data_IF_623504325367
#
_entry.id   IF_623504325367
#
_cell.length_a   1.000
_cell.length_b   1.000
_cell.length_c   1.000
_cell.angle_alpha   90.00
_cell.angle_beta   90.00
_cell.angle_gamma   90.00
#
_symmetry.space_group_name_H-M   'P 1'
#
loop_
_entity.id
_entity.type
_entity.pdbx_description
1 polymer ?
#
# COMPACT_ATOMS: atom_id res chain seq x y z
N UNK A 1 14.33 1.73 -39.67
CA UNK A 1 14.24 1.65 -38.09
C UNK A 1 12.56 1.64 -37.38
N UNK A 2 12.59 3.25 -37.32
CA UNK A 2 11.31 3.45 -36.16
C UNK A 2 10.20 2.62 -37.45
N UNK A 3 10.13 2.37 -38.51
CA UNK A 3 8.98 1.44 -38.90
C UNK A 3 8.89 0.30 -38.60
N UNK A 4 10.02 -0.32 -38.28
CA UNK A 4 9.89 -1.50 -37.91
C UNK A 4 9.66 -2.17 -36.14
N UNK A 5 10.57 -0.64 -35.76
CA UNK A 5 10.24 -0.83 -34.10
C UNK A 5 8.92 -0.92 -33.78
N UNK A 6 7.80 0.10 -34.97
CA UNK A 6 6.29 0.03 -34.76
C UNK A 6 5.46 -0.92 -35.74
N UNK A 7 6.27 -2.36 -36.15
CA UNK A 7 5.43 -2.62 -36.84
C UNK A 7 4.82 -4.08 -36.08
N UNK A 8 4.19 -4.90 -36.23
CA UNK A 8 3.28 -6.12 -35.74
C UNK A 8 4.21 -7.19 -35.78
N UNK A 9 5.21 -7.06 -36.13
CA UNK A 9 6.48 -8.22 -36.57
C UNK A 9 7.08 -8.06 -34.76
N UNK A 10 7.22 -7.21 -34.30
CA UNK A 10 8.09 -7.19 -32.80
C UNK A 10 6.82 -7.42 -31.78
N UNK A 11 7.37 -8.65 -31.38
CA UNK A 11 6.06 -9.04 -29.91
C UNK A 11 6.43 -7.87 -28.93
N UNK A 12 4.92 -7.80 -28.33
CA UNK A 12 5.12 -6.69 -27.08
C UNK A 12 5.79 -7.50 -26.13
N UNK A 13 6.81 -7.58 -25.71
CA UNK A 13 7.26 -7.30 -24.48
C UNK A 13 7.20 -6.52 -23.23
N UNK A 14 6.20 -7.92 -21.76
CA UNK A 14 6.34 -6.60 -20.51
C UNK A 14 6.89 -7.59 -19.83
N UNK A 15 7.67 -6.65 -18.86
CA UNK A 15 9.30 -7.42 -18.13
C UNK A 15 8.07 -8.53 -16.95
N UNK A 16 7.29 -7.47 -16.41
CA UNK A 16 6.56 -8.45 -15.52
C UNK A 16 6.26 -9.58 -15.51
N UNK A 17 4.98 -9.82 -17.01
CA UNK A 17 4.50 -10.93 -17.99
C UNK A 17 5.33 -11.54 -17.48
N UNK A 18 6.35 -11.20 -18.79
CA UNK A 18 7.52 -12.27 -18.95
C UNK A 18 7.93 -13.22 -17.47
N UNK A 19 8.49 -12.27 -16.61
CA UNK A 19 8.82 -12.85 -15.15
C UNK A 19 8.11 -13.69 -14.92
N UNK A 20 6.84 -13.73 -14.81
CA UNK A 20 5.71 -14.71 -13.95
C UNK A 20 5.48 -15.88 -14.97
N UNK A 21 5.75 -15.80 -16.87
CA UNK A 21 5.63 -16.63 -17.59
C UNK A 21 6.83 -17.75 -17.16
N UNK A 22 8.00 -17.43 -16.67
CA UNK A 22 9.35 -17.95 -16.47
C UNK A 22 9.07 -18.95 -15.43
N UNK A 23 8.66 -18.47 -14.13
CA UNK A 23 8.34 -18.90 -12.87
C UNK A 23 8.07 -20.55 -13.23
N UNK A 24 9.41 -21.36 -12.18
CA UNK A 24 8.74 -22.51 -11.71
C UNK A 24 7.23 -23.34 -11.05
N UNK A 25 7.34 -24.10 -11.33
CA UNK A 25 5.75 -24.62 -10.40
C UNK A 25 6.20 -24.22 -9.08
N UNK A 26 4.73 -23.79 -8.54
CA UNK A 26 5.14 -23.95 -6.65
C UNK A 26 5.15 -25.17 -5.90
N UNK A 27 6.19 -25.04 -4.81
CA UNK A 27 6.92 -26.18 -3.97
C UNK A 27 6.10 -26.40 -3.03
N UNK A 28 4.59 -26.08 -2.83
CA UNK A 28 3.35 -25.83 -1.70
C UNK A 28 4.29 -25.12 -0.77
N UNK A 29 5.43 -24.60 -0.24
CA UNK A 29 5.58 -23.96 0.94
C UNK A 29 5.28 -22.40 0.75
N UNK A 30 5.12 -21.91 1.92
CA UNK A 30 4.11 -20.66 2.77
C UNK A 30 5.48 -19.99 2.87
N UNK A 31 5.97 -19.29 1.32
CA UNK A 31 7.00 -17.97 1.54
C UNK A 31 6.35 -16.63 1.88
N UNK A 32 5.35 -16.36 1.49
CA UNK A 32 4.64 -15.30 1.77
C UNK A 32 4.76 -14.78 3.48
N UNK A 33 4.19 -16.03 4.02
CA UNK A 33 3.97 -15.44 5.52
C UNK A 33 5.40 -15.65 6.02
N UNK A 34 6.28 -16.91 5.87
CA UNK A 34 7.71 -16.73 6.06
C UNK A 34 7.88 -15.31 6.08
N UNK A 35 8.14 -14.69 4.95
CA UNK A 35 8.72 -13.53 4.97
C UNK A 35 7.86 -12.30 5.24
N UNK A 36 6.98 -12.28 5.56
CA UNK A 36 6.16 -11.51 6.94
C UNK A 36 6.61 -11.54 8.31
N UNK A 37 7.02 -12.96 8.64
CA UNK A 37 7.22 -12.79 9.85
C UNK A 37 9.03 -12.25 10.18
N UNK A 38 9.80 -11.90 9.14
CA UNK A 38 10.52 -11.27 9.25
C UNK A 38 10.18 -9.99 9.82
N UNK A 39 9.80 -9.27 9.54
CA UNK A 39 8.98 -8.02 9.93
C UNK A 39 7.92 -8.06 11.43
N UNK A 40 6.97 -9.03 11.47
CA UNK A 40 6.17 -9.19 12.72
C UNK A 40 5.42 -10.64 12.77
N UNK A 41 5.12 -11.00 13.78
CA UNK A 41 4.62 -12.01 14.19
C UNK A 41 2.94 -11.67 14.00
N UNK A 42 2.37 -10.33 14.08
CA UNK A 42 0.82 -9.83 14.10
C UNK A 42 0.54 -10.87 13.14
N UNK A 43 -0.43 -11.06 13.53
CA UNK A 43 -1.46 -11.86 12.43
C UNK A 43 -2.44 -11.18 11.34
N UNK A 44 -2.75 -9.81 11.97
CA UNK A 44 -2.96 -8.42 10.99
C UNK A 44 -2.15 -8.39 10.28
N UNK A 45 -0.91 -8.43 10.53
CA UNK A 45 0.10 -7.87 9.64
C UNK A 45 0.69 -9.13 9.14
N UNK A 46 0.38 -10.37 9.24
CA UNK A 46 0.81 -11.52 8.52
C UNK A 46 -0.17 -11.61 7.20
N UNK A 47 -1.57 -11.74 7.69
CA UNK A 47 -2.41 -12.18 6.58
C UNK A 47 -2.62 -10.94 5.84
N UNK A 48 -2.65 -9.44 6.36
CA UNK A 48 -2.44 -8.92 5.18
C UNK A 48 -1.58 -8.05 3.88
N UNK A 49 -0.52 -8.57 5.04
CA UNK A 49 0.86 -8.40 4.24
C UNK A 49 0.61 -9.40 2.60
N UNK A 50 0.17 -10.64 3.11
CA UNK A 50 -0.17 -11.67 2.62
C UNK A 50 -0.93 -11.39 0.86
N UNK A 51 -2.52 -10.72 1.58
CA UNK A 51 -3.32 -10.12 0.48
C UNK A 51 -2.57 -8.86 -0.05
N UNK A 52 -1.75 -8.36 0.49
CA UNK A 52 -1.29 -7.24 -0.22
C UNK A 52 0.41 -7.62 -1.41
N UNK A 53 0.87 -8.84 -1.02
CA UNK A 53 1.36 -9.18 -1.98
C UNK A 53 0.79 -9.64 -3.14
N UNK A 54 -0.78 -10.68 -2.90
CA UNK A 54 -1.07 -11.18 -4.17
C UNK A 54 -2.01 -9.67 -4.76
N UNK A 55 -2.06 -8.71 -4.27
CA UNK A 55 -2.37 -7.28 -5.14
C UNK A 55 -1.85 -7.01 -5.93
N UNK A 56 0.11 -7.10 -5.31
CA UNK A 56 1.02 -6.34 -6.04
C UNK A 56 0.82 -7.60 -7.69
N UNK A 57 1.00 -8.96 -6.94
CA UNK A 57 1.33 -9.93 -8.14
C UNK A 57 0.01 -9.94 -8.98
N UNK A 58 -1.03 -9.77 -8.68
CA UNK A 58 -2.57 -9.64 -10.16
C UNK A 58 -1.65 -8.35 -10.85
N UNK A 59 -1.48 -7.22 -10.33
CA UNK A 59 -1.04 -6.06 -11.13
C UNK A 59 -0.16 -6.14 -11.94
N UNK A 60 0.69 -6.72 -11.91
CA UNK A 60 2.12 -7.30 -12.36
C UNK A 60 2.03 -8.46 -13.83
N UNK A 61 0.99 -9.55 -13.00
CA UNK A 61 0.87 -10.25 -13.95
C UNK A 61 -0.67 -9.82 -15.26
N UNK A 62 -1.30 -8.41 -14.70
CA UNK A 62 -2.35 -7.90 -15.36
C UNK A 62 -3.87 -8.67 -15.25
N UNK A 63 -3.75 -10.10 -14.48
CA UNK A 63 -4.47 -10.50 -13.63
C UNK A 63 -5.94 -10.40 -13.57
N UNK A 64 -6.68 -10.60 -14.29
CA UNK A 64 -8.32 -10.72 -14.22
C UNK A 64 -9.08 -12.22 -13.82
N UNK A 65 -9.67 -12.29 -13.10
CA UNK A 65 -10.34 -13.13 -12.20
C UNK A 65 -11.24 -14.23 -13.52
N UNK A 66 -11.80 -13.18 -14.02
CA UNK A 66 -12.92 -13.13 -15.38
C UNK A 66 -13.21 -12.21 -16.32
N UNK A 67 -12.91 -12.20 -17.39
CA UNK A 67 -13.58 -11.62 -18.71
C UNK A 67 -14.04 -10.20 -18.55
N UNK A 68 -15.02 -10.32 -17.81
CA UNK A 68 -16.02 -8.63 -17.16
C UNK A 68 -15.57 -8.23 -15.92
N UNK A 69 -14.37 -8.80 -14.79
CA UNK A 69 -13.84 -8.45 -13.97
C UNK A 69 -12.88 -7.38 -13.98
N UNK A 70 -13.84 -5.83 -13.64
CA UNK A 70 -12.39 -5.07 -13.59
C UNK A 70 -11.03 -4.88 -12.74
N UNK A 71 -9.91 -4.63 -12.89
CA UNK A 71 -8.93 -4.51 -12.79
C UNK A 71 -8.82 -3.55 -11.18
N UNK A 72 -8.78 -4.36 -10.16
CA UNK A 72 -8.89 -3.76 -9.03
C UNK A 72 -7.53 -3.19 -8.26
N UNK A 73 -7.36 -1.88 -8.42
CA UNK A 73 -5.93 -1.21 -7.67
C UNK A 73 -6.06 -2.30 -6.18
N UNK A 74 -4.49 -2.52 -6.26
CA UNK A 74 -3.68 -2.81 -4.83
C UNK A 74 -4.06 -1.55 -3.74
N UNK A 75 -4.87 -0.89 -3.15
CA UNK A 75 -5.29 0.12 -3.00
C UNK A 75 -4.32 0.45 -1.28
N UNK A 76 -4.41 -0.89 -1.15
CA UNK A 76 -3.60 -0.82 0.67
C UNK A 76 -1.90 -0.52 0.32
N UNK A 77 -1.57 0.22 1.17
CA UNK A 77 -0.03 -0.13 1.16
C UNK A 77 0.56 -0.59 2.61
N UNK A 78 1.33 -1.47 3.07
CA UNK A 78 2.29 -1.17 3.75
C UNK A 78 2.92 -0.74 4.65
N UNK A 79 3.23 -0.09 5.73
CA UNK A 79 4.24 1.06 6.19
C UNK A 79 4.60 0.61 7.50
N UNK A 80 6.10 0.24 7.30
CA UNK A 80 6.91 -0.15 8.83
C UNK A 80 7.45 1.25 9.15
N UNK A 81 7.12 0.64 10.69
CA UNK A 81 7.31 1.93 11.42
C UNK A 81 8.18 1.77 12.55
N UNK A 82 9.01 2.73 12.66
CA UNK A 82 10.01 2.73 14.29
C UNK A 82 10.59 3.15 13.94
N UNK A 83 10.82 4.46 15.56
CA UNK A 83 11.24 5.39 15.76
C UNK A 83 12.98 5.14 15.51
N UNK A 84 13.44 3.78 15.57
CA UNK A 84 14.83 3.19 15.97
C UNK A 84 14.83 3.82 14.47
N UNK A 85 16.25 3.99 14.05
CA UNK A 85 16.99 3.84 12.51
C UNK A 85 17.52 2.70 12.67
N UNK A 86 18.45 2.52 11.26
CA UNK A 86 18.77 1.10 11.33
C UNK A 86 18.11 -0.47 11.26
N UNK A 87 16.94 -0.48 11.39
CA UNK A 87 16.22 -1.83 11.57
C UNK A 87 15.95 -1.82 10.44
N UNK A 88 16.48 -2.10 9.01
CA UNK A 88 16.42 -2.41 7.71
C UNK A 88 14.97 -2.39 6.96
N UNK A 89 14.37 -1.32 7.31
CA UNK A 89 13.06 -0.91 6.99
C UNK A 89 12.89 -0.81 5.03
N UNK A 90 13.74 0.02 4.88
CA UNK A 90 13.99 0.37 3.14
C UNK A 90 14.66 -0.20 2.86
N UNK A 91 15.66 -1.01 3.25
CA UNK A 91 15.92 -2.62 2.72
C UNK A 91 15.22 -4.00 2.63
N UNK A 92 14.58 -3.87 3.34
CA UNK A 92 12.89 -5.18 3.69
C UNK A 92 12.39 -4.60 1.36
N UNK A 93 12.27 -3.79 1.60
CA UNK A 93 11.28 -3.14 0.51
C UNK A 93 11.98 -3.59 -0.42
N UNK A 94 13.21 -3.08 -0.73
CA UNK A 94 14.04 -3.52 -1.91
C UNK A 94 14.04 -4.87 -1.90
N UNK A 95 14.23 -5.87 -1.07
CA UNK A 95 13.99 -7.21 -1.08
C UNK A 95 12.52 -7.86 -1.40
N UNK A 96 12.02 -7.32 -1.55
CA UNK A 96 10.50 -7.42 -2.44
C UNK A 96 10.61 -7.81 -3.53
N UNK A 97 11.76 -7.13 -4.70
CA UNK A 97 11.90 -6.93 -5.99
C UNK A 97 13.19 -8.13 -6.79
N UNK A 98 12.73 -8.98 -7.21
CA UNK A 98 13.33 -9.85 -8.13
C UNK A 98 14.42 -9.27 -8.77
N UNK A 99 15.38 -9.75 -8.84
CA UNK A 99 16.77 -9.29 -9.46
C UNK A 99 16.21 -8.76 -10.61
N UNK A 100 15.52 -9.37 -11.60
CA UNK A 100 15.29 -8.87 -12.58
C UNK A 100 14.05 -7.93 -12.91
N UNK A 101 13.69 -7.99 -12.24
CA UNK A 101 12.58 -6.88 -11.82
C UNK A 101 13.29 -5.77 -10.96
N UNK A 102 14.11 -5.38 -10.52
CA UNK A 102 15.30 -4.51 -9.45
C UNK A 102 14.92 -3.12 -9.91
N UNK A 103 14.96 -2.51 -11.83
CA UNK A 103 15.03 -1.71 -11.88
C UNK A 103 13.65 -0.80 -12.26
N UNK A 104 12.48 -1.90 -11.68
CA UNK A 104 11.35 -1.44 -11.51
C UNK A 104 10.97 -0.73 -10.06
N UNK A 105 11.64 -0.52 -9.26
CA UNK A 105 11.64 0.19 -8.03
C UNK A 105 12.49 1.43 -8.04
N UNK A 106 11.01 1.87 -7.03
CA UNK A 106 11.80 3.59 -6.87
C UNK A 106 11.54 3.78 -5.34
N UNK A 107 12.47 4.88 -4.88
CA UNK A 107 11.75 5.34 -3.57
C UNK A 107 11.61 6.82 -3.75
N UNK A 108 11.73 7.82 -5.12
CA UNK A 108 11.73 8.98 -5.44
C UNK A 108 10.04 8.74 -6.10
N UNK A 109 9.23 9.03 -5.29
CA UNK A 109 7.83 9.68 -5.46
C UNK A 109 7.41 10.89 -5.32
N UNK A 110 7.12 11.77 -6.51
CA UNK A 110 6.93 12.95 -6.05
C UNK A 110 5.60 13.01 -6.68
N UNK A 111 4.80 13.46 -5.27
CA UNK A 111 3.55 14.05 -5.74
C UNK A 111 2.97 15.65 -6.20
N UNK A 112 3.96 16.48 -6.38
CA UNK A 112 4.19 17.89 -6.77
C UNK A 112 3.84 17.87 -7.87
N UNK A 113 3.61 16.45 -8.77
CA UNK A 113 3.23 16.41 -10.16
C UNK A 113 2.44 15.34 -10.49
N UNK A 114 1.29 15.48 -10.67
CA UNK A 114 0.15 14.29 -11.11
C UNK A 114 0.54 13.88 -11.71
N UNK A 115 1.33 14.56 -13.14
CA UNK A 115 1.19 13.55 -14.36
C UNK A 115 2.86 12.78 -14.35
N UNK A 116 3.72 12.97 -13.41
CA UNK A 116 4.50 12.66 -13.03
C UNK A 116 4.24 11.37 -11.97
N UNK A 117 3.63 11.58 -11.39
CA UNK A 117 3.22 10.52 -10.31
C UNK A 117 2.30 9.31 -11.20
N UNK A 118 1.32 9.83 -11.93
CA UNK A 118 1.29 8.56 -12.98
C UNK A 118 1.88 7.80 -13.50
N UNK A 119 2.83 8.61 -14.07
CA UNK A 119 3.58 8.22 -15.14
C UNK A 119 4.74 7.24 -14.52
N UNK A 120 4.92 7.04 -13.29
CA UNK A 120 5.90 5.93 -12.11
C UNK A 120 5.12 5.05 -11.79
N UNK A 121 3.77 5.26 -11.57
CA UNK A 121 2.68 4.21 -11.42
C UNK A 121 2.28 3.38 -13.18
N UNK A 122 2.58 2.91 -13.71
CA UNK A 122 2.26 3.13 -14.81
C UNK A 122 3.66 2.21 -15.41
N UNK A 123 4.86 2.70 -15.15
CA UNK A 123 6.35 2.40 -15.37
C UNK A 123 7.24 1.23 -14.12
N UNK A 124 6.94 1.68 -12.95
CA UNK A 124 7.18 1.00 -11.77
C UNK A 124 6.28 -0.15 -11.52
N UNK A 125 6.70 -1.07 -10.85
CA UNK A 125 6.54 -2.46 -9.97
C UNK A 125 6.41 -2.23 -8.54
N UNK A 126 6.97 -1.32 -7.52
CA UNK A 126 6.86 -1.25 -6.41
C UNK A 126 7.58 0.12 -6.20
N UNK A 127 6.55 1.11 -5.08
CA UNK A 127 7.09 2.27 -4.86
C UNK A 127 6.83 2.50 -3.85
N UNK A 128 8.32 2.96 -2.95
CA UNK A 128 8.76 3.01 -1.34
C UNK A 128 8.43 4.38 -1.12
N UNK A 129 7.52 4.81 -0.21
CA UNK A 129 7.11 5.87 0.04
C UNK A 129 7.95 6.67 1.03
N UNK A 130 9.08 6.80 1.41
CA UNK A 130 10.03 6.55 2.33
C UNK A 130 10.22 7.69 2.96
N UNK A 131 10.46 7.60 4.93
CA UNK A 131 10.09 8.50 4.95
C UNK A 131 8.45 8.96 5.31
N UNK A 132 7.26 8.16 4.99
CA UNK A 132 5.90 8.15 5.06
C UNK A 132 5.74 9.75 6.20
N UNK A 133 5.98 9.86 7.05
CA UNK A 133 5.79 10.78 8.03
C UNK A 133 6.46 12.27 7.64
N UNK A 134 7.06 12.18 6.76
CA UNK A 134 7.20 13.50 5.88
C UNK A 134 6.08 13.98 4.93
N UNK A 135 5.82 13.18 4.91
CA UNK A 135 4.53 13.42 3.57
C UNK A 135 3.31 14.64 4.07
N UNK A 136 3.47 15.67 3.71
CA UNK A 136 2.11 16.76 3.77
C UNK A 136 1.20 16.57 4.08
N UNK A 137 0.34 17.03 4.96
CA UNK A 137 -1.53 16.54 4.75
C UNK A 137 -2.17 16.89 3.73
N UNK A 138 -1.41 17.98 3.13
CA UNK A 138 -1.83 18.04 1.69
C UNK A 138 -1.50 17.54 0.44
N UNK A 139 -0.86 16.46 0.51
CA UNK A 139 -0.77 15.70 -0.57
C UNK A 139 -1.36 14.52 -0.33
N UNK A 140 -1.96 14.30 0.73
CA UNK A 140 -2.65 12.91 1.14
C UNK A 140 -3.94 12.56 0.52
N UNK A 141 -4.64 13.53 0.06
CA UNK A 141 -5.79 12.75 -0.80
C UNK A 141 -5.51 12.97 -2.16
N UNK A 142 -4.69 13.16 -2.59
CA UNK A 142 -3.88 12.72 -4.12
C UNK A 142 -3.72 11.54 -3.94
N UNK A 143 -2.29 10.99 -2.99
CA UNK A 143 -2.37 9.46 -2.89
C UNK A 143 -3.24 8.92 -2.49
N UNK A 144 -4.07 8.89 -1.58
CA UNK A 144 -5.38 8.30 -1.43
C UNK A 144 -6.38 7.96 -2.96
N UNK A 145 -6.27 8.84 -3.67
CA UNK A 145 -6.83 8.85 -4.86
C UNK A 145 -5.72 7.60 -6.08
N UNK A 146 -4.75 8.37 -6.08
CA UNK A 146 -3.66 7.92 -6.55
C UNK A 146 -3.95 6.12 -6.41
N UNK A 147 -3.62 5.79 -5.31
CA UNK A 147 -3.98 3.98 -4.33
C UNK A 147 -4.97 3.49 -4.97
N UNK A 148 -6.12 3.86 -5.20
CA UNK A 148 -7.26 3.70 -5.88
C UNK A 148 -7.54 3.48 -7.22
N UNK A 149 -6.44 3.85 -8.32
CA UNK A 149 -6.71 4.37 -9.70
C UNK A 149 -6.57 2.67 -10.11
N UNK A 150 -7.02 1.82 -10.88
CA UNK A 150 -6.83 0.67 -11.74
C UNK A 150 -6.47 0.96 -13.01
N UNK A 151 -6.58 2.21 -13.39
CA UNK A 151 -5.95 3.07 -14.93
C UNK A 151 -5.76 4.57 -14.92
N UNK A 152 -4.96 4.80 -15.85
CA UNK A 152 -4.20 6.18 -15.74
C UNK A 152 -4.36 6.78 -16.89
N UNK A 153 -4.61 7.89 -17.19
CA UNK A 153 -4.48 8.81 -18.13
C UNK A 153 -3.34 9.50 -18.98
N UNK A 154 -2.06 8.30 -19.37
CA UNK A 154 -1.34 9.17 -19.18
C UNK A 154 -1.24 10.01 -20.48
N UNK A 155 -0.96 11.30 -20.60
CA UNK A 155 -0.26 11.97 -21.77
C UNK A 155 1.09 11.51 -22.71
N UNK A 156 1.13 10.54 -23.66
CA UNK A 156 2.50 10.96 -23.82
C UNK A 156 2.74 11.88 -24.64
N UNK A 157 4.22 12.55 -24.29
CA UNK A 157 4.81 13.70 -24.82
C UNK A 157 4.86 13.54 -26.57
N UNK A 158 4.37 14.31 -27.04
CA UNK A 158 3.78 14.85 -28.66
C UNK A 158 2.89 14.08 -29.32
N UNK A 159 2.01 13.10 -28.45
CA UNK A 159 0.33 12.50 -28.56
C UNK A 159 -0.76 13.57 -28.46
N UNK A 160 -1.48 13.47 -29.45
CA UNK A 160 -3.11 15.18 -28.98
C UNK A 160 -4.10 14.24 -27.85
N UNK A 161 -3.83 12.63 -28.13
CA UNK A 161 -4.76 11.94 -27.32
C UNK A 161 -4.22 11.45 -25.60
N UNK A 162 -4.44 11.46 -24.56
CA UNK A 162 -3.63 10.47 -23.44
C UNK A 162 -4.74 9.13 -23.53
N UNK A 163 -3.71 7.85 -23.37
CA UNK A 163 -3.42 6.76 -23.67
C UNK A 163 -3.94 6.41 -22.08
N UNK A 164 -5.14 5.63 -22.02
CA UNK A 164 -5.70 4.89 -20.67
C UNK A 164 -4.52 3.46 -20.43
N UNK A 165 -3.47 3.80 -19.44
CA UNK A 165 -2.94 2.82 -19.28
C UNK A 165 -3.04 2.21 -18.00
N UNK A 166 -3.15 0.50 -17.45
CA UNK A 166 -3.10 0.26 -16.51
C UNK A 166 -1.95 0.11 -15.73
N UNK A 167 -2.22 0.39 -14.25
CA UNK A 167 -1.62 0.30 -13.03
C UNK A 167 -0.68 -0.67 -12.62
N UNK A 168 0.52 -0.29 -12.43
CA UNK A 168 1.29 -1.83 -12.45
C UNK A 168 2.07 -1.66 -10.66
N UNK A 169 2.22 -0.37 -10.79
CA UNK A 169 2.83 -0.13 -8.91
C UNK A 169 2.27 -0.09 -7.97
N UNK A 170 2.57 -1.24 -6.85
CA UNK A 170 2.10 -1.22 -5.65
C UNK A 170 2.84 -0.18 -4.74
N UNK A 171 1.85 0.23 -3.38
CA UNK A 171 2.64 0.99 -2.60
C UNK A 171 3.76 -0.06 -1.32
N UNK A 172 4.46 0.76 -0.77
CA UNK A 172 4.78 0.08 0.77
C UNK A 172 5.31 1.51 1.17
N UNK A 173 5.59 1.36 2.31
CA UNK A 173 6.08 2.55 3.32
C UNK A 173 7.03 2.65 4.41
N UNK A 174 7.76 3.26 4.76
CA UNK A 174 8.72 3.07 5.77
C UNK A 174 7.99 4.86 7.19
N UNK A 175 8.32 4.54 7.67
CA UNK A 175 8.34 5.73 9.20
C UNK A 175 9.24 5.70 9.77
N UNK A 176 9.71 7.10 10.53
CA UNK A 176 10.02 7.25 11.64
C UNK A 176 9.27 7.28 12.74
N UNK A 177 8.27 7.47 12.85
CA UNK A 177 7.59 8.34 13.81
C UNK A 177 6.23 7.01 13.96
N UNK A 178 5.60 6.71 14.98
CA UNK A 178 4.67 6.09 15.15
C UNK A 178 3.26 7.04 15.16
N UNK A 179 3.38 8.08 15.83
CA UNK A 179 1.89 9.06 15.31
C UNK A 179 1.69 9.42 13.81
N UNK A 180 1.70 8.95 13.10
CA UNK A 180 1.69 9.09 11.53
C UNK A 180 0.49 9.23 10.84
N UNK A 181 -0.90 8.76 11.52
CA UNK A 181 -2.14 8.57 10.80
C UNK A 181 -2.95 9.76 11.17
N UNK A 182 -3.06 10.75 10.35
CA UNK A 182 -3.91 11.61 11.14
C UNK A 182 -5.90 10.94 10.54
N UNK A 183 -6.13 10.89 9.48
CA UNK A 183 -7.68 10.58 8.95
C UNK A 183 -7.57 9.38 9.82
N UNK A 184 -8.87 9.18 10.58
CA UNK A 184 -9.40 7.68 10.85
C UNK A 184 -9.97 7.28 9.76
N UNK A 185 -10.71 7.60 9.39
CA UNK A 185 -11.66 7.08 8.14
C UNK A 185 -11.02 6.53 6.88
N UNK A 186 -9.73 6.60 6.49
CA UNK A 186 -8.56 6.89 5.45
C UNK A 186 -7.82 5.81 5.70
N UNK A 187 -7.37 5.87 6.86
CA UNK A 187 -6.64 4.82 7.42
C UNK A 187 -6.20 3.20 7.23
N UNK A 188 -7.44 2.79 6.65
CA UNK A 188 -7.83 1.43 5.68
C UNK A 188 -7.04 1.08 4.36
N UNK A 189 -6.44 2.00 4.32
CA UNK A 189 -5.42 2.28 3.08
C UNK A 189 -3.82 1.89 3.47
N UNK A 190 -3.76 1.99 4.81
CA UNK A 190 -2.33 1.85 5.16
C UNK A 190 -2.33 0.66 6.28
N UNK A 191 -1.48 -0.34 6.12
CA UNK A 191 -1.41 -1.84 6.99
C UNK A 191 -0.14 -1.37 7.82
N UNK A 192 -0.40 -0.40 8.76
CA UNK A 192 1.05 -0.35 10.05
C UNK A 192 1.78 -1.42 10.62
N UNK A 193 2.74 -1.74 10.62
CA UNK A 193 3.31 -2.29 11.54
C UNK A 193 4.29 -2.09 12.44
N UNK A 194 4.95 -1.85 13.63
CA UNK A 194 5.90 -1.25 14.44
C UNK A 194 6.73 -2.54 14.29
N UNK A 195 7.99 -2.37 14.39
CA UNK A 195 9.18 -2.87 14.50
C UNK A 195 10.00 -2.94 15.94
N UNK A 196 9.79 -4.12 16.13
CA UNK A 196 10.64 -4.28 17.90
C UNK A 196 11.87 -4.84 17.81
N UNK A 197 12.39 -5.34 16.61
CA UNK A 197 13.85 -5.75 16.40
C UNK A 197 14.29 -5.61 14.81
N UNK A 198 15.24 -5.97 14.59
CA UNK A 198 16.00 -5.41 13.46
C UNK A 198 15.01 -6.50 12.20
N UNK A 199 14.92 -6.45 10.90
CA UNK A 199 14.50 -7.18 10.24
C UNK A 199 15.54 -7.68 9.70
N UNK A 200 15.40 -9.34 9.50
CA UNK A 200 16.38 -10.26 8.90
C UNK A 200 16.25 -9.43 7.24
N UNK A 201 17.02 -9.12 6.70
CA UNK A 201 17.72 -8.19 5.24
C UNK A 201 18.77 -9.42 4.42
N UNK A 202 19.39 -10.53 6.01
CA UNK A 202 20.35 -11.09 4.89
C UNK A 202 20.45 -12.20 4.46
N UNK A 203 19.15 -12.95 5.41
CA UNK A 203 18.44 -14.42 4.63
C UNK A 203 18.43 -14.40 3.02
N UNK A 204 18.77 -14.89 2.06
CA UNK A 204 18.31 -14.47 0.60
C UNK A 204 16.50 -14.40 0.84
N UNK A 205 15.81 -13.95 -0.08
CA UNK A 205 14.70 -13.73 -0.72
C UNK A 205 14.19 -15.38 -1.57
N UNK A 206 13.88 -16.61 -1.80
CA UNK A 206 13.61 -17.16 -2.90
C UNK A 206 12.40 -16.73 -3.83
N UNK A 207 13.22 -16.07 -4.52
CA UNK A 207 12.15 -14.96 -5.25
C UNK A 207 10.99 -15.81 -6.47
N UNK A 208 11.91 -16.83 -7.24
CA UNK A 208 10.61 -17.21 -8.31
C UNK A 208 10.35 -18.22 -7.23
N UNK A 209 10.09 -18.93 -5.62
CA UNK A 209 9.08 -19.91 -5.51
C UNK A 209 8.45 -18.57 -5.06
N UNK A 210 9.00 -17.80 -4.21
CA UNK A 210 7.82 -16.95 -3.54
C UNK A 210 6.49 -16.18 -4.59
N UNK A 211 7.22 -15.54 -6.06
CA UNK A 211 5.75 -15.40 -6.58
C UNK A 211 5.57 -16.71 -7.41
N UNK A 212 6.07 -17.39 -7.35
CA UNK A 212 5.55 -18.51 -8.16
C UNK A 212 4.02 -19.52 -7.32
N UNK A 213 4.25 -18.87 -5.58
CA UNK A 213 2.85 -19.42 -4.80
C UNK A 213 2.01 -18.25 -5.31
N UNK A 214 2.58 -16.99 -4.58
CA UNK A 214 1.53 -15.76 -5.40
C UNK A 214 0.54 -16.00 -7.06
N UNK A 215 1.63 -16.86 -7.76
CA UNK A 215 1.06 -17.12 -9.48
C UNK A 215 -0.17 -18.43 -9.16
N UNK A 216 0.21 -18.94 -8.20
CA UNK A 216 -0.26 -20.21 -7.95
C UNK A 216 -2.13 -20.11 -7.28
N UNK A 217 -1.82 -19.30 -6.52
CA UNK A 217 -2.82 -19.02 -5.19
C UNK A 217 -3.89 -18.16 -5.85
N UNK A 218 -3.55 -16.84 -7.22
CA UNK A 218 -3.89 -16.37 -7.80
C UNK A 218 -5.08 -17.21 -9.01
N UNK A 219 -4.35 -17.73 -9.82
CA UNK A 219 -4.71 -18.78 -10.40
C UNK A 219 -5.98 -20.00 -9.82
N UNK A 220 -5.68 -20.02 -8.27
CA UNK A 220 -6.52 -21.08 -8.08
C UNK A 220 -7.79 -20.35 -7.18
N UNK A 221 -7.70 -18.96 -7.36
CA UNK A 221 -8.91 -17.93 -6.90
C UNK A 221 -8.91 -17.32 -5.94
N UNK A 222 -7.77 -17.49 -5.34
CA UNK A 222 -7.61 -16.28 -4.49
C UNK A 222 -7.63 -15.10 -4.56
N UNK A 223 -8.68 -14.49 -3.42
CA UNK A 223 -8.64 -12.46 -3.97
C UNK A 223 -7.58 -12.02 -3.94
N UNK A 224 -6.93 -10.97 -4.45
CA UNK A 224 -6.49 -10.07 -4.50
C UNK A 224 -6.55 -8.27 -4.27
N UNK A 225 -7.69 -8.90 -3.29
CA UNK A 225 -7.74 -7.45 -2.74
C UNK A 225 -8.58 -7.39 -1.91
N UNK A 226 -8.34 -6.52 -0.61
CA UNK A 226 -9.05 -6.80 0.76
C UNK A 226 -10.68 -6.20 0.72
N UNK A 227 -11.14 -7.27 2.00
CA UNK A 227 -12.76 -7.60 2.07
C UNK A 227 -13.14 -6.20 3.45
N UNK A 228 -14.55 -6.10 3.20
CA UNK A 228 -14.64 -5.09 4.85
C UNK A 228 -13.86 -5.22 5.44
N UNK A 229 -14.21 -6.65 6.43
CA UNK A 229 -13.67 -7.31 7.43
C UNK A 229 -11.92 -7.20 7.25
N UNK A 230 -11.53 -7.63 6.86
CA UNK A 230 -9.92 -6.96 6.26
C UNK A 230 -9.29 -5.41 6.58
N UNK A 231 -10.44 -4.83 5.88
CA UNK A 231 -10.17 -3.24 5.88
C UNK A 231 -10.73 -2.74 7.75
N UNK A 232 -11.28 -3.46 8.10
CA UNK A 232 -11.56 -3.15 9.73
C UNK A 232 -10.73 -3.59 10.22
N UNK A 233 -10.23 -4.63 10.37
CA UNK A 233 -9.39 -4.87 10.74
C UNK A 233 -8.33 -4.47 10.87
N UNK A 234 -7.74 -4.13 9.81
CA UNK A 234 -6.68 -2.78 9.57
C UNK A 234 -7.09 -1.36 10.28
N UNK A 235 -8.06 -1.17 10.36
CA UNK A 235 -8.59 0.29 10.90
C UNK A 235 -8.68 0.14 12.51
N UNK A 236 -8.90 -1.05 12.99
CA UNK A 236 -9.00 -1.42 14.09
C UNK A 236 -7.02 -1.22 14.16
N UNK A 237 -6.32 -2.31 14.21
CA UNK A 237 -4.69 -2.60 14.42
C UNK A 237 -4.41 -1.04 14.05
N UNK A 238 -4.58 -0.29 13.39
CA UNK A 238 -3.91 1.04 13.20
C UNK A 238 -4.12 2.26 14.07
N UNK A 239 -5.27 1.68 15.75
CA UNK A 239 -5.19 3.24 16.60
C UNK A 239 -4.16 3.09 16.96
N UNK A 240 -2.93 2.95 17.34
CA UNK A 240 -1.92 2.62 17.82
C UNK A 240 -1.49 3.87 16.74
N UNK A 241 -1.30 3.94 16.13
CA UNK A 241 0.14 4.91 15.26
C UNK A 241 -1.28 6.63 14.44
N UNK A 242 -2.55 6.57 15.34
CA UNK A 242 -3.20 7.99 15.36
C UNK A 242 -1.97 8.77 15.89
N UNK A 243 -1.68 10.08 14.90
CA UNK A 243 -1.66 11.66 15.62
C UNK A 243 -2.06 11.58 16.91
N UNK A 244 -1.47 11.40 18.29
CA UNK A 244 -2.52 12.34 19.65
C UNK A 244 -2.56 13.64 19.23
N UNK A 245 -3.61 13.98 19.44
CA UNK A 245 -4.51 15.53 19.30
C UNK A 245 -4.71 15.93 20.76
N UNK A 246 -3.57 16.89 21.77
CA UNK A 246 -3.51 17.18 22.74
C UNK A 246 -4.99 17.60 23.24
N UNK A 247 -5.78 18.04 22.58
CA UNK A 247 -7.32 18.79 22.74
C UNK A 247 -8.09 17.71 22.95
N UNK A 248 -8.13 16.72 21.99
CA UNK A 248 -8.90 15.77 21.89
C UNK A 248 -8.66 14.55 23.48
N UNK A 249 -7.51 15.07 24.07
CA UNK A 249 -7.60 14.25 25.10
C UNK A 249 -7.72 15.19 26.41
N UNK A 250 -7.51 16.43 26.48
CA UNK A 250 -8.06 17.47 27.50
C UNK A 250 -9.38 17.26 27.25
N UNK A 251 -10.30 17.41 26.21
CA UNK A 251 -11.60 16.97 25.40
C UNK A 251 -12.07 15.94 26.33
N UNK A 252 -11.54 14.26 26.36
CA UNK A 252 -11.65 13.26 26.70
C UNK A 252 -12.36 13.42 28.32
N UNK A 253 -11.47 14.51 29.20
CA UNK A 253 -11.05 14.42 30.44
C UNK A 253 -11.66 15.38 31.32
N UNK A 254 -12.47 16.67 30.44
CA UNK A 254 -13.15 17.42 31.05
C UNK A 254 -14.65 17.29 29.98
N UNK A 255 -15.00 16.34 29.25
CA UNK A 255 -16.26 16.02 28.80
C UNK A 255 -16.40 15.13 28.29
N UNK A 256 -17.65 14.01 28.39
CA UNK A 256 -18.13 12.94 27.72
C UNK A 256 -19.20 13.12 26.98
N UNK A 257 -19.30 12.55 25.76
CA UNK A 257 -21.06 12.25 25.12
C UNK A 257 -21.80 12.26 25.64
N UNK A 258 -23.13 12.94 25.79
CA UNK A 258 -24.26 12.27 26.09
C UNK A 258 -25.24 11.44 25.47
N UNK A 259 -25.74 10.67 26.29
CA UNK A 259 -25.88 9.49 26.46
C UNK A 259 -27.73 9.17 26.62
N UNK A 260 -28.28 8.31 25.99
CA UNK A 260 -29.98 8.39 26.00
C UNK A 260 -30.63 8.39 27.72
N UNK A 261 -29.68 7.92 28.56
CA UNK A 261 -29.75 7.57 29.71
C UNK A 261 -29.95 9.04 31.19
N UNK A 262 -28.54 10.06 30.16
CA UNK A 262 -28.31 11.29 30.70
C UNK A 262 -29.63 11.98 31.26
N UNK A 263 -29.91 12.50 32.29
CA UNK A 263 -30.68 13.91 32.68
C UNK A 263 -30.76 15.21 31.41
N UNK A 264 -31.61 15.41 31.02
CA UNK A 264 -31.59 16.38 29.90
C UNK A 264 -31.07 17.84 30.54
N UNK A 265 -31.24 18.11 31.91
CA UNK A 265 -30.58 19.28 32.69
C UNK A 265 -29.29 19.17 32.78
N UNK A 266 -28.61 18.07 32.87
CA UNK A 266 -26.95 17.63 32.76
C UNK A 266 -26.58 17.77 31.84
N UNK A 267 -27.33 17.74 30.36
CA UNK A 267 -26.71 17.80 28.95
C UNK A 267 -26.31 19.15 28.57
N UNK A 268 -25.31 19.82 28.49
CA UNK A 268 -25.16 20.77 27.84
C UNK A 268 -24.58 20.92 26.03
N UNK A 269 -25.49 21.34 25.41
CA UNK A 269 -25.35 21.64 23.89
C UNK A 269 -24.48 22.88 23.86
N UNK A 270 -23.23 22.78 23.38
CA UNK A 270 -22.26 23.49 22.56
C UNK A 270 -21.83 23.08 21.65
N UNK A 271 -21.14 24.94 21.13
CA UNK A 271 -20.19 25.12 19.88
C UNK A 271 -19.27 24.86 20.07
N UNK A 272 -18.28 24.02 19.15
CA UNK A 272 -17.04 23.95 19.34
C UNK A 272 -15.97 25.01 19.94
N UNK A 273 -16.34 25.92 19.36
CA UNK A 273 -16.12 27.56 19.90
C UNK A 273 -16.09 27.48 21.58
N UNK A 274 -17.28 27.13 22.12
CA UNK A 274 -17.78 27.41 23.18
C UNK A 274 -16.97 26.02 24.33
N UNK A 275 -16.40 24.84 23.76
CA UNK A 275 -16.08 23.72 24.08
C UNK A 275 -14.80 24.13 24.48
N UNK A 276 -13.96 25.01 23.38
CA UNK A 276 -12.80 25.35 23.78
C UNK A 276 -12.58 26.56 24.20
N UNK A 277 -13.18 27.56 24.84
CA UNK A 277 -13.63 28.73 25.99
C UNK A 277 -13.48 27.83 26.59
N UNK A 278 -13.83 26.67 27.01
CA UNK A 278 -14.08 25.63 28.68
C UNK A 278 -13.22 25.12 29.17
N UNK A 279 -12.36 24.49 27.61
CA UNK A 279 -10.95 23.45 28.30
C UNK A 279 -9.76 24.10 28.42
#
# INVERSE_FOLDING_TARGET
>A
IQRFVRSRRISEYHPFTAYFEQLPEWDGKDRVSALARRVSDDPVWVNGFHRWMLGLSAQWMQFRSDANSTNRANSVAPLLVSSRQGLGKSTFCRLLMPDALKAYYTESYDLGSPASAEAKLAACGLINLDEFDKLSASKMPLLKNLMQASALNIRKAYKRSASALPRIASFIGTSNREDLLVDRTGSRRFLCVSLEHAIDCVTPVEHEQLYAQLKAELLSGERSWFNKEEEQAIQQHNALFYKHIPEEEVFRLCFRFATKEDHPQEVLTLSATQLFERM
#
